data_IF_753112119937
#
_entry.id   IF_753112119937
#
_cell.length_a   1.000
_cell.length_b   1.000
_cell.length_c   1.000
_cell.angle_alpha   90.00
_cell.angle_beta   90.00
_cell.angle_gamma   90.00
#
_symmetry.space_group_name_H-M   'P 1'
#
loop_
_entity.id
_entity.type
_entity.pdbx_description
1 polymer ?
#
# COMPACT_ATOMS: atom_id res chain seq x y z
N UNK A 1 -13.36 -36.79 -7.81
CA UNK A 1 -13.95 -35.33 -6.93
C UNK A 1 -12.82 -34.50 -6.12
N UNK A 2 -12.13 -33.20 -6.65
CA UNK A 2 -10.86 -32.67 -5.74
C UNK A 2 -11.60 -32.43 -4.55
N UNK A 3 -11.45 -33.15 -3.13
CA UNK A 3 -10.99 -32.96 -2.17
C UNK A 3 -11.37 -31.42 -1.49
N UNK A 4 -11.86 -30.52 -1.48
CA UNK A 4 -11.73 -28.78 -0.88
C UNK A 4 -11.32 -29.05 0.34
N UNK A 5 -9.84 -28.69 0.47
CA UNK A 5 -8.96 -28.76 1.65
C UNK A 5 -9.54 -27.29 1.85
N UNK A 6 -10.06 -27.67 3.69
CA UNK A 6 -11.01 -26.42 4.31
C UNK A 6 -10.10 -25.34 4.75
N UNK A 7 -9.24 -24.31 4.24
CA UNK A 7 -8.78 -23.73 4.53
C UNK A 7 -8.93 -22.29 6.28
N UNK A 8 -8.58 -21.85 6.74
CA UNK A 8 -9.35 -20.62 7.71
C UNK A 8 -10.20 -19.69 6.75
N UNK A 9 -9.65 -19.34 5.39
CA UNK A 9 -10.59 -18.74 4.39
C UNK A 9 -11.88 -19.62 3.75
N UNK A 10 -12.12 -20.41 3.85
CA UNK A 10 -13.27 -21.34 3.19
C UNK A 10 -14.53 -21.18 4.20
N UNK A 11 -15.67 -20.10 3.46
CA UNK A 11 -16.82 -20.06 3.80
C UNK A 11 -17.97 -20.98 3.50
N UNK A 12 -18.24 -21.52 4.19
CA UNK A 12 -19.88 -22.29 3.76
C UNK A 12 -21.46 -21.47 3.47
N UNK A 13 -21.61 -21.63 2.13
CA UNK A 13 -22.39 -20.84 1.44
C UNK A 13 -23.70 -21.89 1.19
N UNK A 14 -23.97 -23.05 2.09
CA UNK A 14 -25.28 -23.79 1.65
C UNK A 14 -26.21 -23.37 1.83
N UNK A 15 -26.80 -22.74 2.55
CA UNK A 15 -28.15 -21.85 3.22
C UNK A 15 -28.63 -20.68 2.38
N UNK A 16 -26.97 -20.08 1.34
CA UNK A 16 -27.43 -18.90 0.55
C UNK A 16 -27.82 -19.56 -1.18
N UNK A 17 -26.90 -20.96 -1.01
CA UNK A 17 -26.96 -21.56 -2.62
C UNK A 17 -28.76 -21.45 -3.53
N UNK A 18 -29.15 -20.87 -4.36
CA UNK A 18 -30.20 -20.74 -5.21
C UNK A 18 -31.44 -20.29 -4.54
N UNK A 19 -30.98 -19.48 -3.56
CA UNK A 19 -32.12 -18.47 -2.95
C UNK A 19 -31.97 -16.95 -3.09
N UNK A 20 -32.41 -16.35 -4.68
CA UNK A 20 -32.19 -15.07 -4.86
C UNK A 20 -32.56 -14.14 -4.16
N UNK A 21 -32.20 -13.33 -3.32
CA UNK A 21 -32.72 -12.69 -2.43
C UNK A 21 -32.10 -12.43 -1.03
N UNK A 22 -31.40 -13.54 -0.77
CA UNK A 22 -31.08 -13.75 0.64
C UNK A 22 -29.35 -13.52 1.39
N UNK A 23 -29.54 -12.68 2.31
CA UNK A 23 -28.55 -12.32 2.79
C UNK A 23 -28.17 -12.95 4.07
N UNK A 24 -26.54 -12.98 4.33
CA UNK A 24 -25.92 -13.26 5.26
C UNK A 24 -25.05 -12.53 5.71
N UNK A 25 -24.69 -11.98 6.92
CA UNK A 25 -23.79 -11.84 7.34
C UNK A 25 -23.18 -11.96 8.65
N UNK A 26 -21.64 -12.22 8.49
CA UNK A 26 -20.86 -13.27 9.08
C UNK A 26 -19.55 -11.92 9.65
N UNK A 27 -19.01 -12.47 10.72
CA UNK A 27 -17.45 -12.22 11.13
C UNK A 27 -16.60 -13.36 11.39
N UNK A 28 -15.40 -13.63 11.07
CA UNK A 28 -14.63 -13.88 11.18
C UNK A 28 -12.94 -13.26 11.41
N UNK A 29 -12.40 -14.33 12.37
CA UNK A 29 -11.17 -13.72 12.47
C UNK A 29 -10.33 -15.14 12.13
N UNK A 30 -9.45 -14.67 10.74
CA UNK A 30 -8.60 -15.69 10.87
C UNK A 30 -7.32 -15.28 11.00
N UNK A 31 -6.36 -16.90 11.48
CA UNK A 31 -4.71 -16.25 11.36
C UNK A 31 -4.77 -16.45 10.24
N UNK A 32 -3.28 -16.15 9.60
CA UNK A 32 -2.85 -16.34 8.51
C UNK A 32 -1.51 -17.01 8.64
N UNK A 33 -2.17 -18.00 7.85
CA UNK A 33 -1.47 -19.03 7.82
C UNK A 33 0.24 -19.56 7.55
N UNK A 34 0.11 -18.71 6.28
CA UNK A 34 1.97 -18.19 5.20
C UNK A 34 1.89 -17.13 5.04
N UNK A 35 3.12 -16.34 5.11
CA UNK A 35 3.06 -14.83 4.90
C UNK A 35 2.97 -14.48 3.51
N UNK A 36 2.39 -13.36 3.50
CA UNK A 36 2.08 -12.98 2.16
C UNK A 36 2.24 -11.39 1.98
N UNK A 37 2.38 -10.54 1.13
CA UNK A 37 2.85 -9.48 1.11
C UNK A 37 4.07 -9.07 -0.12
N UNK A 38 4.33 -7.86 -0.28
CA UNK A 38 5.55 -7.28 -1.06
C UNK A 38 6.72 -7.77 -0.41
N UNK A 39 7.96 -7.66 -0.91
CA UNK A 39 9.27 -7.39 -0.69
C UNK A 39 9.49 -6.73 0.47
N UNK A 40 8.85 -5.77 1.24
CA UNK A 40 9.04 -4.85 2.11
C UNK A 40 7.99 -4.91 3.10
N UNK A 41 7.06 -5.43 2.76
CA UNK A 41 5.72 -5.37 3.90
C UNK A 41 5.12 -6.45 3.70
N UNK A 42 4.52 -6.45 4.44
CA UNK A 42 3.23 -8.06 4.40
C UNK A 42 2.89 -8.58 5.62
N UNK A 43 1.95 -9.15 5.74
CA UNK A 43 1.10 -9.76 6.67
C UNK A 43 1.70 -11.29 6.87
N UNK A 44 2.34 -11.11 8.54
CA UNK A 44 3.38 -12.26 8.98
C UNK A 44 2.63 -13.23 8.97
N UNK A 45 3.09 -14.41 8.88
CA UNK A 45 2.80 -16.06 9.21
C UNK A 45 2.19 -15.83 10.81
N UNK A 46 1.08 -15.95 11.33
CA UNK A 46 0.09 -16.16 12.53
C UNK A 46 -0.49 -14.03 12.85
N UNK A 47 -0.54 -13.47 12.37
CA UNK A 47 -1.07 -12.55 12.15
C UNK A 47 -2.38 -12.70 12.39
N UNK A 48 -3.25 -12.15 12.87
CA UNK A 48 -4.75 -12.03 12.74
C UNK A 48 -5.56 -10.64 11.59
N UNK A 49 -6.56 -11.44 10.72
CA UNK A 49 -7.22 -10.45 9.94
C UNK A 49 -8.65 -10.66 10.66
N UNK A 50 -9.05 -9.53 10.83
CA UNK A 50 -10.92 -9.29 11.16
C UNK A 50 -11.28 -8.98 9.83
N UNK A 51 -12.21 -10.03 9.34
CA UNK A 51 -13.11 -9.94 7.98
C UNK A 51 -14.63 -10.05 8.36
N UNK A 52 -14.91 -8.67 8.33
CA UNK A 52 -16.51 -8.42 7.85
C UNK A 52 -16.79 -8.91 7.01
N UNK A 53 -17.84 -10.10 6.62
CA UNK A 53 -18.91 -10.17 5.40
C UNK A 53 -20.04 -9.89 5.43
N UNK A 54 -20.41 -9.78 4.33
CA UNK A 54 -22.13 -9.70 3.86
C UNK A 54 -22.14 -10.45 2.32
N UNK A 55 -22.83 -11.48 2.57
CA UNK A 55 -23.08 -12.19 1.34
C UNK A 55 -24.38 -12.35 1.17
N UNK A 56 -24.57 -12.11 -0.50
CA UNK A 56 -26.02 -11.87 -0.86
C UNK A 56 -26.23 -13.08 -2.40
N UNK A 57 -26.81 -13.83 -2.02
CA UNK A 57 -27.50 -14.72 -3.23
C UNK A 57 -28.37 -14.07 -4.67
N UNK A 58 -27.26 -14.13 -5.72
CA UNK A 58 -27.57 -13.78 -6.92
C UNK A 58 -28.59 -14.98 -7.51
N UNK A 59 -28.87 -14.67 -8.89
CA UNK A 59 -29.13 -15.36 -10.22
C UNK A 59 -27.81 -16.31 -10.28
N UNK A 60 -26.57 -15.80 -10.98
CA UNK A 60 -25.95 -16.55 -11.31
C UNK A 60 -24.65 -16.63 -9.90
N UNK A 61 -24.39 -16.56 -8.41
CA UNK A 61 -23.72 -16.98 -8.22
C UNK A 61 -23.73 -15.88 -6.50
N UNK A 62 -22.93 -15.73 -5.71
CA UNK A 62 -23.24 -15.28 -4.40
C UNK A 62 -22.29 -13.79 -4.45
N UNK A 63 -22.86 -12.98 -4.60
CA UNK A 63 -21.81 -11.32 -4.43
C UNK A 63 -21.56 -11.16 -2.49
N UNK A 64 -20.37 -11.05 -2.64
CA UNK A 64 -19.20 -11.36 -1.20
C UNK A 64 -19.14 -9.47 -1.32
N UNK A 65 -19.02 -9.10 -0.09
CA UNK A 65 -18.74 -7.66 0.12
C UNK A 65 -17.90 -7.76 1.67
N UNK A 66 -16.71 -7.61 1.11
CA UNK A 66 -16.18 -7.87 2.75
C UNK A 66 -15.38 -6.37 3.11
N UNK A 67 -15.14 -6.41 4.36
CA UNK A 67 -14.21 -5.07 4.96
C UNK A 67 -13.20 -6.03 5.80
N UNK A 68 -12.22 -6.01 5.28
CA UNK A 68 -10.85 -6.66 5.91
C UNK A 68 -9.81 -5.62 7.00
N UNK A 69 -9.58 -5.95 8.23
CA UNK A 69 -8.95 -5.24 8.67
C UNK A 69 -7.52 -6.22 9.20
N UNK A 70 -6.47 -5.44 9.37
CA UNK A 70 -5.10 -6.37 9.74
C UNK A 70 -4.25 -5.51 10.35
N UNK A 71 -3.20 -5.99 10.38
CA UNK A 71 -1.71 -5.18 10.74
C UNK A 71 -0.29 -5.51 9.62
N UNK A 72 -0.17 -4.91 8.84
CA UNK A 72 1.23 -5.57 8.16
C UNK A 72 1.87 -5.37 9.08
N UNK A 73 3.08 -5.87 8.89
CA UNK A 73 4.58 -5.58 9.75
C UNK A 73 5.92 -5.84 8.32
N UNK A 74 6.92 -4.86 8.60
CA UNK A 74 7.88 -5.26 7.18
C UNK A 74 9.32 -3.81 8.18
N UNK A 75 9.95 -3.12 7.34
CA UNK A 75 10.90 -2.69 7.16
C UNK A 75 10.71 -1.39 6.37
N UNK A 76 11.40 -0.30 6.89
CA UNK A 76 11.26 1.11 6.09
C UNK A 76 11.91 1.15 5.33
N UNK A 77 11.83 1.63 3.80
CA UNK A 77 12.22 1.40 2.70
C UNK A 77 13.87 2.55 2.70
N UNK A 78 13.68 3.55 3.58
CA UNK A 78 14.55 4.24 3.65
C UNK A 78 16.35 4.51 4.94
N UNK A 79 15.18 3.71 6.45
CA UNK A 79 16.37 3.89 7.59
C UNK A 79 16.21 2.24 8.09
N UNK A 80 15.47 1.22 7.46
CA UNK A 80 15.72 -0.24 7.70
C UNK A 80 14.95 -0.22 8.92
N UNK A 81 14.33 0.36 9.77
CA UNK A 81 13.85 -0.12 10.77
C UNK A 81 12.47 -0.85 10.83
N UNK A 82 12.04 -1.82 11.57
CA UNK A 82 10.82 -2.44 11.92
C UNK A 82 9.60 -1.47 11.45
N UNK A 83 8.69 -1.43 10.71
CA UNK A 83 7.77 -1.21 10.90
C UNK A 83 6.26 -1.90 10.96
N UNK A 84 4.70 -1.04 11.43
CA UNK A 84 3.58 -1.64 11.45
C UNK A 84 2.63 -0.97 10.93
N UNK A 85 2.15 -1.20 10.14
CA UNK A 85 1.06 -0.43 8.97
C UNK A 85 -0.72 -1.30 9.15
N UNK A 86 -1.59 -0.57 9.74
CA UNK A 86 -2.85 -0.50 9.28
C UNK A 86 -2.76 -0.94 8.14
N UNK A 87 -3.58 -2.39 8.05
CA UNK A 87 -4.35 -2.75 6.44
C UNK A 87 -5.25 -2.42 6.85
N UNK A 88 -6.81 -1.90 6.22
CA UNK A 88 -7.79 -1.70 5.86
C UNK A 88 -8.78 -1.91 4.44
N UNK A 89 -9.02 -2.80 3.88
CA UNK A 89 -9.69 -3.03 2.55
C UNK A 89 -10.95 -3.39 2.75
N UNK A 90 -11.45 -3.24 1.33
CA UNK A 90 -13.21 -3.36 1.18
C UNK A 90 -13.05 -4.37 -0.42
N UNK A 91 -13.82 -5.22 -0.37
CA UNK A 91 -14.21 -6.00 -1.36
C UNK A 91 -14.73 -6.02 -1.81
N UNK A 92 -15.80 -6.56 -3.17
CA UNK A 92 -16.60 -6.90 -3.35
C UNK A 92 -16.68 -7.78 -4.67
N UNK A 93 -16.85 -9.24 -4.44
CA UNK A 93 -16.50 -9.94 -5.76
C UNK A 93 -17.62 -10.83 -6.14
N UNK A 94 -18.03 -11.32 -7.36
CA UNK A 94 -18.86 -12.45 -7.23
C UNK A 94 -18.17 -14.03 -7.23
N UNK A 95 -19.18 -14.58 -6.88
CA UNK A 95 -18.61 -16.44 -6.75
C UNK A 95 -19.69 -17.13 -7.51
N UNK A 96 -19.42 -17.08 -8.92
CA UNK A 96 -20.22 -17.43 -9.82
C UNK A 96 -20.83 -19.25 -9.19
N UNK A 97 -21.60 -19.73 -9.65
CA UNK A 97 -22.75 -21.04 -9.79
C UNK A 97 -22.03 -22.18 -11.11
N UNK A 98 -21.37 -21.36 -11.97
CA UNK A 98 -21.36 -21.91 -13.16
C UNK A 98 -19.38 -21.64 -13.52
N UNK A 99 -18.82 -22.25 -14.12
CA UNK A 99 -17.77 -21.94 -14.28
C UNK A 99 -17.34 -21.67 -15.76
N UNK A 100 -17.84 -20.03 -16.14
CA UNK A 100 -17.51 -19.75 -17.53
C UNK A 100 -16.34 -18.59 -17.04
N UNK A 101 -16.05 -18.62 -18.61
CA UNK A 101 -14.42 -18.46 -18.67
C UNK A 101 -14.48 -16.54 -18.24
N UNK A 102 -15.81 -15.94 -18.10
CA UNK A 102 -16.21 -14.34 -17.49
C UNK A 102 -15.99 -14.34 -16.23
N UNK A 103 -15.93 -15.26 -15.21
CA UNK A 103 -15.95 -15.14 -14.26
C UNK A 103 -14.80 -15.62 -13.19
N UNK A 104 -14.14 -15.07 -12.24
CA UNK A 104 -12.72 -15.21 -11.55
C UNK A 104 -12.87 -15.90 -10.80
N UNK A 105 -13.83 -15.77 -9.82
CA UNK A 105 -14.03 -16.85 -8.93
C UNK A 105 -15.46 -17.77 -9.06
N UNK A 106 -15.69 -18.78 -8.39
CA UNK A 106 -16.36 -20.20 -8.29
C UNK A 106 -16.92 -20.17 -7.03
N UNK A 107 -18.07 -20.82 -6.64
CA UNK A 107 -18.48 -21.82 -5.82
C UNK A 107 -17.78 -23.17 -6.17
N UNK A 108 -17.81 -23.40 -5.03
CA UNK A 108 -17.32 -25.38 -5.17
C UNK A 108 -17.93 -25.91 -3.90
N UNK A 109 -18.98 -27.02 -4.90
CA UNK A 109 -19.70 -27.81 -3.54
C UNK A 109 -20.77 -26.54 -3.17
N UNK A 110 -20.53 -25.90 -1.92
CA UNK A 110 -21.26 -25.48 -0.99
C UNK A 110 -20.55 -24.59 0.04
N UNK A 111 -19.26 -24.21 -0.78
CA UNK A 111 -18.38 -23.20 -0.33
C UNK A 111 -17.60 -22.88 -1.38
N UNK A 112 -16.98 -21.32 -0.58
CA UNK A 112 -16.34 -20.18 -1.25
C UNK A 112 -15.10 -20.42 -0.73
N UNK A 113 -13.63 -19.77 -1.50
CA UNK A 113 -12.39 -19.82 -1.08
C UNK A 113 -12.70 -18.05 -1.37
N UNK A 114 -11.78 -17.44 0.23
CA UNK A 114 -12.08 -16.24 0.06
C UNK A 114 -10.23 -15.94 0.20
N UNK A 115 -9.44 -16.80 -0.04
CA UNK A 115 -7.82 -16.38 0.09
C UNK A 115 -7.49 -15.97 -0.95
N UNK A 116 -8.13 -16.18 -2.24
CA UNK A 116 -7.15 -15.44 -3.62
C UNK A 116 -7.67 -13.91 -3.50
N UNK A 117 -8.89 -13.91 -3.31
CA UNK A 117 -9.44 -12.41 -3.25
C UNK A 117 -8.40 -11.45 -2.04
N UNK A 118 -8.99 -11.58 -0.45
CA UNK A 118 -8.32 -11.65 0.25
C UNK A 118 -7.09 -11.41 0.25
N UNK A 119 -6.17 -12.17 -0.24
CA UNK A 119 -4.90 -12.35 -0.76
C UNK A 119 -4.37 -10.69 -1.68
N UNK A 120 -5.32 -10.83 -2.98
CA UNK A 120 -4.89 -9.67 -3.79
C UNK A 120 -5.60 -8.60 -3.61
N UNK A 121 -6.01 -8.15 -2.20
CA UNK A 121 -6.78 -6.50 -2.03
C UNK A 121 -5.75 -6.51 -1.25
N UNK A 122 -5.25 -7.36 -0.45
CA UNK A 122 -4.24 -6.67 1.06
C UNK A 122 -2.88 -6.44 -0.05
N UNK A 123 -2.83 -7.33 -0.53
CA UNK A 123 -1.37 -7.28 -1.59
C UNK A 123 -1.12 -5.96 -2.31
N UNK A 124 -2.38 -5.16 -2.85
CA UNK A 124 -2.34 -4.13 -4.05
C UNK A 124 -2.85 -3.05 -2.42
N UNK A 125 -3.02 -3.10 -1.42
CA UNK A 125 -3.41 -1.89 -0.50
C UNK A 125 -1.82 -1.58 -0.16
N UNK A 126 -0.76 -2.58 -0.01
CA UNK A 126 0.69 -2.57 1.00
C UNK A 126 1.34 -1.26 0.21
N UNK A 127 1.65 -0.22 0.64
CA UNK A 127 2.85 0.65 -0.39
C UNK A 127 4.37 0.06 -0.47
N UNK A 128 4.70 0.28 -1.99
CA UNK A 128 5.86 -0.22 -2.65
C UNK A 128 7.23 0.16 -1.66
N UNK A 129 7.06 1.45 -1.28
CA UNK A 129 8.15 1.78 -0.41
C UNK A 129 7.69 2.20 0.70
N UNK A 130 7.18 1.63 1.97
CA UNK A 130 7.00 1.47 3.13
C UNK A 130 7.97 2.92 4.01
N UNK A 131 7.55 3.64 4.81
CA UNK A 131 8.36 4.39 5.57
C UNK A 131 7.65 4.51 6.98
N UNK A 132 8.93 5.08 7.77
CA UNK A 132 8.38 5.29 9.16
C UNK A 132 7.85 6.32 9.68
N UNK A 133 8.03 7.40 8.75
CA UNK A 133 7.50 9.10 8.79
C UNK A 133 8.00 9.08 7.63
N UNK A 134 7.11 10.32 6.80
CA UNK A 134 7.19 11.03 5.58
C UNK A 134 8.40 12.05 5.29
N UNK A 135 8.76 12.26 6.62
CA UNK A 135 10.66 13.24 6.37
C UNK A 135 11.71 12.27 6.49
N UNK A 136 11.36 10.74 6.54
CA UNK A 136 12.31 9.89 7.00
C UNK A 136 13.47 10.21 6.28
N UNK A 137 14.64 10.52 7.10
CA UNK A 137 16.11 10.98 6.46
C UNK A 137 16.82 9.83 5.61
N UNK A 138 16.54 8.39 6.05
CA UNK A 138 17.19 7.34 5.42
C UNK A 138 18.56 7.35 6.92
N UNK A 139 19.36 5.93 5.59
CA UNK A 139 20.91 5.81 6.35
C UNK A 139 21.67 6.60 5.06
N UNK A 140 22.41 7.36 6.07
CA UNK A 140 24.08 7.87 5.65
C UNK A 140 23.88 7.08 3.89
N UNK A 141 24.32 7.36 2.74
CA UNK A 141 25.10 6.88 1.61
C UNK A 141 26.47 6.05 1.95
N UNK A 142 27.51 6.56 2.65
CA UNK A 142 28.56 6.34 3.03
C UNK A 142 29.17 5.23 3.79
N UNK A 143 27.98 5.73 5.23
CA UNK A 143 28.75 4.96 6.78
C UNK A 143 27.62 3.73 6.80
N UNK A 144 26.23 4.34 6.60
CA UNK A 144 25.48 3.09 6.74
C UNK A 144 24.77 3.79 8.43
N UNK A 145 24.95 4.67 8.84
CA UNK A 145 24.43 5.09 10.10
C UNK A 145 23.04 6.05 9.79
N UNK A 146 21.98 5.72 10.76
CA UNK A 146 20.50 6.39 10.50
C UNK A 146 20.59 7.75 10.59
N UNK A 147 20.36 8.47 9.93
CA UNK A 147 20.20 10.11 10.12
C UNK A 147 19.69 10.55 10.46
N UNK A 148 18.59 10.08 11.41
CA UNK A 148 17.84 10.39 12.01
C UNK A 148 18.52 10.08 13.38
N UNK A 149 19.04 9.82 13.86
CA UNK A 149 19.74 9.86 15.41
C UNK A 149 20.64 10.47 15.46
N UNK A 150 21.12 10.75 14.68
CA UNK A 150 22.63 11.58 14.28
C UNK A 150 22.26 12.73 13.73
N UNK A 151 21.92 13.90 13.85
CA UNK A 151 21.48 15.29 13.63
C UNK A 151 22.61 15.97 13.64
N UNK A 152 23.07 16.08 12.26
CA UNK A 152 24.55 16.89 11.80
C UNK A 152 25.48 16.06 11.18
N UNK A 153 25.19 14.58 10.85
CA UNK A 153 25.85 13.87 10.44
C UNK A 153 26.42 14.28 9.32
N UNK A 154 27.93 14.54 8.86
CA UNK A 154 28.62 14.65 7.72
C UNK A 154 29.62 13.97 7.69
N UNK A 155 29.21 13.79 5.97
CA UNK A 155 30.93 13.66 5.85
C UNK A 155 31.92 14.38 4.42
N UNK A 156 33.30 14.37 4.66
CA UNK A 156 33.47 15.42 3.74
C UNK A 156 33.23 14.38 2.43
N UNK A 157 32.55 15.14 1.38
CA UNK A 157 32.48 14.23 -0.32
C UNK A 157 33.51 14.88 -1.32
N UNK A 158 33.96 14.27 -1.07
CA UNK A 158 35.12 14.90 -2.52
C UNK A 158 34.03 14.35 -3.31
N UNK A 159 34.04 15.64 -4.55
CA UNK A 159 33.14 15.71 -5.94
C UNK A 159 33.96 14.67 -6.50
N UNK A 160 32.95 13.73 -7.06
CA UNK A 160 33.73 12.88 -8.53
C UNK A 160 34.59 13.51 -9.43
N UNK A 161 35.76 12.79 -9.73
CA UNK A 161 36.48 13.66 -10.80
C UNK A 161 35.79 14.02 -11.84
N UNK A 162 35.06 12.85 -12.51
CA UNK A 162 34.39 13.20 -13.58
C UNK A 162 32.74 14.50 -13.62
N UNK A 163 32.70 14.71 -12.49
CA UNK A 163 31.48 15.78 -12.59
C UNK A 163 32.39 17.23 -11.95
N UNK A 164 33.88 17.25 -11.47
CA UNK A 164 34.80 18.39 -11.35
C UNK A 164 34.46 19.32 -12.32
N UNK A 165 34.22 18.92 -13.40
CA UNK A 165 33.96 20.17 -14.48
C UNK A 165 32.77 21.11 -14.45
N UNK A 166 31.92 20.38 -13.55
CA UNK A 166 30.38 21.32 -13.22
C UNK A 166 30.25 22.07 -12.16
N UNK A 167 31.63 21.94 -10.92
CA UNK A 167 31.73 23.16 -10.17
C UNK A 167 31.66 24.47 -10.74
N UNK A 168 32.45 24.56 -12.13
CA UNK A 168 32.46 25.75 -11.99
C UNK A 168 30.92 26.25 -12.63
N UNK A 169 29.95 25.95 -12.81
CA UNK A 169 28.67 26.02 -13.01
C UNK A 169 28.11 26.47 -11.64
N UNK A 170 28.21 26.25 -10.27
CA UNK A 170 27.88 26.17 -9.32
C UNK A 170 28.24 28.24 -8.52
N UNK A 171 29.25 28.11 -9.54
CA UNK A 171 30.04 29.15 -9.01
C UNK A 171 29.17 30.58 -9.91
N UNK A 172 28.47 30.28 -10.75
CA UNK A 172 27.58 30.91 -11.37
C UNK A 172 26.24 31.20 -10.98
N UNK A 173 25.39 30.54 -9.89
CA UNK A 173 24.07 31.29 -9.68
C UNK A 173 24.47 32.14 -8.36
N UNK A 174 25.96 32.12 -7.55
CA UNK A 174 25.48 33.31 -6.60
C UNK A 174 26.20 34.55 -7.12
N UNK A 175 26.22 34.80 -8.15
CA UNK A 175 26.54 36.09 -8.66
C UNK A 175 25.34 37.10 -9.22
N UNK A 176 24.18 36.69 -9.17
CA UNK A 176 22.98 37.44 -9.90
C UNK A 176 21.55 38.01 -8.74
N UNK A 177 22.40 38.10 -7.88
CA UNK A 177 21.21 38.71 -6.70
C UNK A 177 22.13 40.33 -6.85
N UNK A 178 21.87 41.28 -7.68
CA UNK A 178 21.93 42.52 -7.40
C UNK A 178 21.13 43.71 -8.67
N UNK A 179 20.73 43.32 -8.70
CA UNK A 179 19.57 44.21 -9.90
C UNK A 179 19.14 45.06 -8.57
N UNK A 180 19.72 46.33 -8.52
CA UNK A 180 19.41 47.61 -8.16
C UNK A 180 18.14 48.04 -8.70
N UNK A 181 16.44 48.18 -8.28
CA UNK A 181 15.99 48.57 -8.32
C UNK A 181 16.41 50.25 -8.18
N UNK A 182 16.12 51.04 -9.30
CA UNK A 182 16.33 52.21 -9.50
C UNK A 182 14.83 52.43 -9.72
N UNK A 183 14.74 53.64 -8.45
CA UNK A 183 13.22 54.15 -8.28
C UNK A 183 12.98 55.43 -9.27
N UNK A 184 12.18 54.93 -10.59
CA UNK A 184 11.46 55.69 -11.59
C UNK A 184 10.85 56.61 -11.07
N UNK A 185 10.57 57.57 -9.86
CA UNK A 185 9.66 58.62 -9.38
C UNK A 185 9.53 59.99 -9.84
N UNK A 186 8.59 60.52 -10.51
CA UNK A 186 8.25 61.61 -11.12
C UNK A 186 8.74 62.83 -12.15
N UNK A 187 7.42 62.69 -13.14
CA UNK A 187 7.35 63.63 -14.04
C UNK A 187 5.99 63.71 -14.15
N UNK A 188 4.65 64.19 -13.44
CA UNK A 188 3.59 64.62 -13.67
C UNK A 188 3.23 65.93 -13.31
N UNK A 189 3.37 66.86 -14.23
CA UNK A 189 2.79 68.35 -14.02
C UNK A 189 2.90 69.18 -15.21
N UNK A 190 1.70 69.69 -15.37
CA UNK A 190 1.45 70.91 -16.35
C UNK A 190 0.99 70.53 -17.63
N UNK A 191 -0.12 71.16 -18.26
CA UNK A 191 -0.63 71.70 -18.95
C UNK A 191 -1.91 71.40 -19.25
N UNK A 192 -3.14 72.25 -19.38
CA UNK A 192 -3.78 72.95 -19.85
C UNK A 192 -4.97 72.22 -20.29
#
# INVERSE_FOLDING_TARGET
>A
MPHVIKTPYTVDVYDLMHRPGEMRDRSIDIVVPEEFGNAMIGMKAGSELRVELRMESLHDGILVSADIDGTAAGECGRCLIDIEQAVQVEIQELFAYSSDEAFEYEVHEDTIDLEPVIRDAVVLSLPFQPVCQEDCLGLCPQCGVRLLDNPGHEHENPVDPRWAALGSLAAFDSTTETITTTNVTDAASSAE
#
